data_IF_304751350406
#
_entry.id   IF_304751350406
#
_cell.length_a   1.000
_cell.length_b   1.000
_cell.length_c   1.000
_cell.angle_alpha   90.00
_cell.angle_beta   90.00
_cell.angle_gamma   90.00
#
_symmetry.space_group_name_H-M   'P 1'
#
loop_
_entity.id
_entity.type
_entity.pdbx_description
1 polymer ?
#
# COMPACT_ATOMS: atom_id res chain seq x y z
N UNK A 1 13.64 -9.24 -42.97
CA UNK A 1 13.34 -8.84 -43.99
C UNK A 1 12.92 -8.15 -43.70
N UNK A 2 12.98 -6.23 -43.65
CA UNK A 2 11.90 -5.26 -43.12
C UNK A 2 10.58 -5.30 -44.43
N UNK A 3 9.45 -4.87 -43.75
CA UNK A 3 8.45 -5.09 -44.83
C UNK A 3 8.57 -3.44 -45.22
N UNK A 4 8.17 -3.42 -46.21
CA UNK A 4 8.13 -1.97 -46.90
C UNK A 4 6.88 -1.24 -46.48
N UNK A 5 7.87 -0.29 -46.22
CA UNK A 5 7.08 1.27 -45.75
C UNK A 5 6.22 1.87 -47.26
N UNK A 6 5.09 1.26 -47.32
CA UNK A 6 4.44 1.88 -48.63
C UNK A 6 3.40 3.18 -47.75
N UNK A 7 3.79 4.08 -48.97
CA UNK A 7 3.44 5.04 -49.35
C UNK A 7 2.75 6.07 -47.73
N UNK A 8 4.09 7.06 -47.19
CA UNK A 8 3.90 7.81 -46.64
C UNK A 8 3.73 9.45 -47.68
N UNK A 9 2.76 10.20 -47.18
CA UNK A 9 2.94 11.15 -47.69
C UNK A 9 3.69 12.04 -47.85
N UNK A 10 4.03 12.88 -48.69
CA UNK A 10 5.39 13.75 -48.47
C UNK A 10 4.56 14.68 -47.11
N UNK A 11 5.71 15.01 -46.49
CA UNK A 11 6.07 16.36 -45.68
C UNK A 11 5.80 17.66 -46.07
N UNK A 12 4.85 18.17 -46.21
CA UNK A 12 4.28 19.58 -46.76
C UNK A 12 4.51 21.10 -45.66
N UNK A 13 5.82 21.67 -45.86
CA UNK A 13 5.55 23.25 -45.61
C UNK A 13 4.21 24.05 -45.66
N UNK A 14 2.92 24.35 -44.80
CA UNK A 14 2.16 25.17 -45.11
C UNK A 14 2.44 26.25 -44.35
N UNK A 15 2.07 27.84 -45.32
CA UNK A 15 1.90 29.16 -44.72
C UNK A 15 0.27 29.63 -44.70
N UNK A 16 -0.18 29.57 -43.53
CA UNK A 16 -1.85 29.61 -43.27
C UNK A 16 -1.99 31.03 -43.09
N UNK A 17 -3.05 31.61 -42.88
CA UNK A 17 -3.55 32.87 -42.18
C UNK A 17 -3.18 32.78 -40.75
N UNK A 18 -3.41 31.18 -40.04
CA UNK A 18 -3.18 31.28 -38.40
C UNK A 18 -1.76 30.84 -38.38
N UNK A 19 -0.75 31.00 -39.00
CA UNK A 19 0.29 30.84 -39.31
C UNK A 19 1.36 29.70 -39.65
N UNK A 20 2.48 29.58 -39.58
CA UNK A 20 3.25 28.43 -40.18
C UNK A 20 3.68 27.26 -39.99
N UNK A 21 3.33 25.89 -40.79
CA UNK A 21 3.44 24.54 -40.04
C UNK A 21 3.94 23.85 -40.88
N UNK A 22 4.48 22.52 -40.23
CA UNK A 22 4.53 20.57 -41.58
C UNK A 22 3.42 20.28 -40.89
N UNK A 23 3.15 19.40 -42.47
CA UNK A 23 1.87 18.57 -42.16
C UNK A 23 2.12 17.42 -42.64
N UNK A 24 2.35 16.14 -42.21
CA UNK A 24 2.10 14.76 -42.73
C UNK A 24 1.05 14.17 -42.23
N UNK A 25 0.90 12.79 -43.13
CA UNK A 25 0.05 11.77 -42.16
C UNK A 25 0.74 10.30 -42.49
N UNK A 26 0.23 9.63 -41.42
CA UNK A 26 1.04 8.41 -41.27
C UNK A 26 -0.57 7.30 -41.11
N UNK A 27 -0.20 6.14 -41.91
CA UNK A 27 -0.83 5.08 -41.89
C UNK A 27 -0.59 4.23 -40.79
N UNK A 28 -1.41 3.84 -39.79
CA UNK A 28 -1.51 2.83 -39.03
C UNK A 28 -1.78 1.28 -39.45
N UNK A 29 -0.60 0.58 -39.38
CA UNK A 29 -0.75 -0.31 -39.98
C UNK A 29 -2.07 -1.54 -39.72
N UNK A 30 -2.17 -1.50 -38.77
CA UNK A 30 -3.37 -2.24 -37.95
C UNK A 30 -4.67 -2.13 -38.29
N UNK A 31 -4.85 -0.33 -38.22
CA UNK A 31 -6.59 -0.08 -38.66
C UNK A 31 -6.72 0.73 -39.87
N UNK A 32 -5.53 0.24 -41.07
CA UNK A 32 -5.48 0.95 -42.07
C UNK A 32 -5.93 2.55 -42.23
N UNK A 33 -5.97 2.86 -40.96
CA UNK A 33 -6.72 4.54 -40.71
C UNK A 33 -5.22 5.59 -40.95
N UNK A 34 -5.75 6.61 -41.81
CA UNK A 34 -4.80 7.43 -41.91
C UNK A 34 -4.67 8.77 -40.31
N UNK A 35 -3.85 9.15 -39.76
CA UNK A 35 -3.43 9.58 -39.04
C UNK A 35 -2.95 11.09 -39.08
N UNK A 36 -3.25 11.84 -39.47
CA UNK A 36 -2.59 13.69 -39.90
C UNK A 36 -1.95 14.33 -38.43
N UNK A 37 -0.59 14.84 -38.98
CA UNK A 37 0.05 15.10 -38.00
C UNK A 37 0.24 16.48 -38.66
N UNK A 38 0.04 17.83 -37.37
CA UNK A 38 0.59 18.94 -37.74
C UNK A 38 1.90 19.33 -36.51
N UNK A 39 2.49 20.13 -36.86
CA UNK A 39 3.83 20.58 -36.04
C UNK A 39 3.88 22.11 -36.05
N UNK A 40 3.77 22.66 -35.11
CA UNK A 40 3.66 24.26 -35.20
C UNK A 40 4.98 25.18 -34.30
N UNK A 41 5.16 23.87 -33.95
CA UNK A 41 6.80 24.22 -32.78
C UNK A 41 7.61 25.08 -33.48
N UNK A 42 8.19 26.44 -33.10
CA UNK A 42 8.62 27.37 -33.07
C UNK A 42 8.51 28.03 -33.83
N UNK A 43 7.73 27.76 -35.06
CA UNK A 43 7.15 29.16 -36.29
C UNK A 43 7.17 30.79 -35.53
N UNK A 44 6.44 30.95 -34.59
CA UNK A 44 6.15 31.93 -33.78
C UNK A 44 7.32 32.89 -33.31
N UNK A 45 8.64 31.91 -32.83
CA UNK A 45 10.11 33.08 -32.96
C UNK A 45 10.98 33.40 -34.18
N UNK A 46 10.39 32.70 -35.16
CA UNK A 46 11.14 32.99 -36.43
C UNK A 46 10.65 34.29 -36.97
N UNK A 47 11.15 35.25 -37.06
CA UNK A 47 11.11 36.88 -38.13
C UNK A 47 10.70 36.86 -39.10
N UNK A 48 11.30 36.22 -39.90
CA UNK A 48 11.95 36.27 -41.14
C UNK A 48 11.52 34.72 -42.17
N UNK A 49 11.44 35.16 -43.22
CA UNK A 49 10.26 34.21 -43.88
C UNK A 49 11.61 32.57 -44.15
N UNK A 50 12.69 33.50 -44.18
CA UNK A 50 13.96 32.30 -44.38
C UNK A 50 13.90 31.50 -43.24
N UNK A 51 13.81 32.30 -41.90
CA UNK A 51 14.22 31.87 -40.79
C UNK A 51 13.45 30.60 -40.69
N UNK A 52 12.11 30.30 -41.33
CA UNK A 52 10.81 29.71 -41.15
C UNK A 52 10.89 28.33 -41.89
N UNK A 53 11.77 28.63 -43.53
CA UNK A 53 11.77 27.68 -44.02
C UNK A 53 13.11 26.50 -43.52
N UNK A 54 14.16 27.36 -42.42
CA UNK A 54 15.07 26.99 -42.23
C UNK A 54 14.59 25.91 -41.33
N UNK A 55 13.91 26.09 -40.24
CA UNK A 55 13.02 25.93 -39.10
C UNK A 55 12.43 24.40 -39.47
N UNK A 56 11.38 24.64 -40.49
CA UNK A 56 10.67 23.47 -41.19
C UNK A 56 11.53 22.44 -41.81
N UNK A 57 12.96 22.97 -42.61
CA UNK A 57 13.80 22.13 -43.26
C UNK A 57 14.09 21.25 -41.66
N UNK A 58 14.68 21.41 -41.01
CA UNK A 58 15.30 21.02 -39.66
C UNK A 58 14.21 20.04 -38.81
N UNK A 59 13.16 20.81 -38.90
CA UNK A 59 11.65 19.57 -38.29
C UNK A 59 11.35 18.28 -39.31
N UNK A 60 11.38 18.32 -40.55
CA UNK A 60 11.04 17.73 -41.83
C UNK A 60 12.09 16.34 -41.60
N UNK A 61 13.68 16.58 -41.47
CA UNK A 61 14.71 16.00 -41.28
C UNK A 61 14.50 15.03 -39.92
N UNK A 62 13.82 15.70 -38.75
CA UNK A 62 13.53 15.63 -37.37
C UNK A 62 12.56 13.98 -37.39
N UNK A 63 11.25 14.68 -38.13
CA UNK A 63 10.26 13.91 -38.25
C UNK A 63 10.50 12.41 -38.98
N UNK A 64 10.82 12.62 -39.83
CA UNK A 64 11.62 11.37 -41.06
C UNK A 64 12.59 10.65 -40.50
N UNK A 65 13.80 11.15 -39.76
CA UNK A 65 14.31 10.23 -38.78
C UNK A 65 13.85 9.33 -38.09
N UNK A 66 12.94 9.80 -37.00
CA UNK A 66 11.83 9.54 -36.06
C UNK A 66 10.75 8.53 -37.07
N UNK A 67 10.54 8.94 -37.93
CA UNK A 67 9.41 7.87 -38.72
C UNK A 67 10.37 6.39 -39.42
N UNK A 68 11.51 6.83 -39.45
CA UNK A 68 12.71 5.75 -40.32
C UNK A 68 12.71 4.85 -39.16
N UNK A 69 12.87 5.14 -37.62
CA UNK A 69 13.59 4.77 -36.56
C UNK A 69 11.62 4.04 -35.88
N UNK A 70 10.73 4.17 -36.41
CA UNK A 70 9.73 2.86 -36.01
C UNK A 70 8.66 4.23 -35.07
N UNK A 71 9.11 5.42 -34.96
CA UNK A 71 8.13 6.24 -34.05
C UNK A 71 6.82 6.42 -35.23
N UNK A 72 5.69 6.73 -34.12
CA UNK A 72 4.27 6.80 -34.78
C UNK A 72 3.43 7.95 -33.83
N UNK A 73 2.70 8.23 -34.38
CA UNK A 73 2.60 9.51 -33.94
C UNK A 73 1.31 9.63 -32.84
N UNK A 74 0.87 8.16 -32.75
CA UNK A 74 -0.39 7.80 -32.02
C UNK A 74 0.08 6.65 -30.78
N UNK A 75 1.87 7.18 -30.58
CA UNK A 75 2.33 5.77 -29.39
C UNK A 75 3.56 6.64 -28.89
N UNK A 76 3.34 8.40 -29.27
CA UNK A 76 4.26 9.22 -28.56
C UNK A 76 3.90 9.16 -27.65
N UNK A 77 3.96 9.02 -26.40
CA UNK A 77 3.72 9.63 -24.75
C UNK A 77 4.10 11.31 -24.85
N UNK A 78 5.55 11.31 -25.46
CA UNK A 78 5.61 13.35 -25.28
C UNK A 78 5.00 14.15 -25.83
N UNK A 79 4.73 13.57 -27.36
CA UNK A 79 3.68 14.44 -28.01
C UNK A 79 2.27 15.01 -27.74
N UNK A 80 1.74 13.96 -26.67
CA UNK A 80 0.30 14.00 -26.11
C UNK A 80 0.32 14.70 -25.62
N UNK A 81 1.46 14.73 -24.74
CA UNK A 81 1.59 15.70 -23.51
C UNK A 81 2.16 16.83 -23.51
N UNK A 82 3.34 17.30 -24.98
CA UNK A 82 3.61 18.52 -24.85
C UNK A 82 1.94 19.81 -25.87
N UNK A 83 1.16 19.01 -26.51
CA UNK A 83 0.13 19.53 -27.04
C UNK A 83 -0.96 19.73 -25.80
N UNK A 84 -1.12 18.75 -24.98
CA UNK A 84 -2.38 18.31 -24.05
C UNK A 84 -1.52 20.10 -22.77
N UNK A 85 -0.43 19.67 -22.12
CA UNK A 85 0.03 21.03 -21.76
C UNK A 85 0.07 22.52 -22.38
N UNK A 86 0.02 22.18 -23.34
CA UNK A 86 -0.04 23.49 -24.08
C UNK A 86 -1.52 24.03 -24.36
N UNK A 87 -2.38 23.10 -24.53
CA UNK A 87 -3.67 23.31 -24.54
C UNK A 87 -4.22 23.79 -23.22
N UNK A 88 -3.79 23.35 -22.27
CA UNK A 88 -4.36 23.50 -20.57
C UNK A 88 -3.38 24.86 -20.08
N UNK A 89 -2.17 25.39 -21.00
CA UNK A 89 -1.72 26.17 -20.04
C UNK A 89 -2.41 27.65 -20.58
N UNK A 90 -2.21 27.16 -22.06
CA UNK A 90 -3.60 28.28 -22.93
C UNK A 90 -5.02 28.91 -21.92
N UNK A 91 -5.52 27.22 -21.69
CA UNK A 91 -6.80 27.67 -21.03
C UNK A 91 -6.40 27.97 -19.77
N UNK A 92 -5.70 27.89 -18.91
CA UNK A 92 -5.89 28.55 -17.68
C UNK A 92 -5.49 30.29 -17.70
N UNK A 93 -4.50 30.49 -18.44
CA UNK A 93 -5.12 32.17 -18.87
C UNK A 93 -6.57 32.76 -19.11
N UNK A 94 -7.19 31.66 -20.01
CA UNK A 94 -8.48 32.19 -20.26
C UNK A 94 -9.54 31.89 -18.84
N UNK A 95 -9.47 30.67 -18.35
CA UNK A 95 -10.17 30.42 -16.79
C UNK A 95 -9.56 31.20 -15.41
N UNK A 96 -8.91 32.30 -15.42
CA UNK A 96 -8.40 33.13 -14.20
C UNK A 96 -9.79 33.32 -13.41
N UNK A 97 -11.34 33.13 -13.58
CA UNK A 97 -12.53 33.83 -13.12
C UNK A 97 -13.14 32.98 -12.46
N UNK A 98 -13.52 31.61 -13.06
CA UNK A 98 -14.00 30.67 -12.47
C UNK A 98 -13.36 29.78 -11.61
N UNK A 99 -13.69 29.54 -10.30
CA UNK A 99 -12.89 28.54 -9.35
C UNK A 99 -13.21 27.30 -9.89
N UNK A 100 -12.75 26.53 -10.29
CA UNK A 100 -13.09 25.38 -11.02
C UNK A 100 -13.66 24.28 -9.85
N UNK A 101 -14.82 23.53 -10.30
CA UNK A 101 -15.75 23.07 -9.50
C UNK A 101 -14.51 21.65 -9.06
N UNK A 102 -13.75 21.70 -9.48
CA UNK A 102 -13.16 19.80 -9.70
C UNK A 102 -11.45 19.88 -9.34
N UNK A 103 -11.47 21.13 -8.39
CA UNK A 103 -9.99 21.37 -7.82
C UNK A 103 -9.70 19.94 -7.10
N UNK A 104 -8.18 19.34 -7.10
CA UNK A 104 -7.79 18.16 -6.34
C UNK A 104 -8.16 18.44 -5.02
N UNK A 105 -8.14 19.70 -4.24
CA UNK A 105 -8.36 19.88 -2.93
C UNK A 105 -10.21 19.45 -2.48
N UNK A 106 -10.41 20.26 -3.07
CA UNK A 106 -11.92 19.36 -3.10
C UNK A 106 -12.40 18.20 -3.23
N UNK A 107 -11.93 17.47 -4.41
CA UNK A 107 -12.04 15.92 -4.61
C UNK A 107 -11.52 15.22 -3.53
N UNK A 108 -10.54 15.33 -2.97
CA UNK A 108 -9.79 14.63 -2.11
C UNK A 108 -10.36 14.92 -0.59
N UNK A 109 -10.89 15.49 -0.50
CA UNK A 109 -12.07 15.73 0.89
C UNK A 109 -12.75 14.92 0.60
N UNK A 110 -13.40 15.20 -0.45
CA UNK A 110 -15.19 14.64 -0.57
C UNK A 110 -14.66 13.04 -1.09
N UNK A 111 -13.86 12.37 -1.57
CA UNK A 111 -13.49 11.12 -1.42
C UNK A 111 -12.79 10.72 0.73
N UNK A 112 -12.07 10.92 0.77
CA UNK A 112 -11.83 10.98 2.22
C UNK A 112 -13.48 10.86 3.04
N UNK A 113 -13.90 12.16 2.81
CA UNK A 113 -15.76 11.48 3.49
C UNK A 113 -16.39 10.37 3.24
N UNK A 114 -16.37 10.15 1.94
CA UNK A 114 -17.19 8.83 1.36
C UNK A 114 -16.36 7.61 2.33
N UNK A 115 -14.82 7.90 1.95
CA UNK A 115 -14.41 6.63 2.53
C UNK A 115 -14.82 6.20 4.11
N UNK A 116 -15.22 7.49 5.00
CA UNK A 116 -15.27 7.72 5.91
C UNK A 116 -16.65 6.93 6.78
N UNK A 117 -17.65 6.85 5.46
CA UNK A 117 -18.21 5.80 5.73
C UNK A 117 -19.14 4.49 5.67
N UNK A 118 -17.51 4.26 4.42
CA UNK A 118 -17.71 2.58 4.47
C UNK A 118 -16.22 2.20 4.62
N UNK A 119 -15.25 2.18 5.47
CA UNK A 119 -13.88 1.78 5.98
C UNK A 119 -13.65 1.45 7.02
N UNK A 120 -14.03 0.71 7.89
CA UNK A 120 -13.19 0.41 9.28
C UNK A 120 -12.55 1.29 9.69
N UNK A 121 -12.55 2.12 11.48
CA UNK A 121 -12.15 3.05 11.14
C UNK A 121 -10.10 3.09 11.26
N UNK A 122 -9.32 1.74 11.78
CA UNK A 122 -8.01 1.87 11.13
C UNK A 122 -7.50 2.12 9.42
N UNK A 123 -8.80 1.66 8.55
CA UNK A 123 -8.45 1.46 7.68
C UNK A 123 -8.36 3.29 6.91
N UNK A 124 -9.67 3.10 7.35
CA UNK A 124 -9.84 4.93 7.18
C UNK A 124 -8.33 5.94 7.50
N UNK A 125 -7.88 5.41 9.00
CA UNK A 125 -6.95 6.72 9.49
C UNK A 125 -5.67 5.84 8.99
N UNK A 126 -5.45 4.82 8.12
CA UNK A 126 -4.51 4.89 6.93
C UNK A 126 -4.60 6.16 5.76
N UNK A 127 -6.20 5.57 5.19
CA UNK A 127 -6.51 6.93 4.01
C UNK A 127 -5.84 8.19 4.27
N UNK A 128 -6.53 8.51 5.54
CA UNK A 128 -6.29 9.74 6.29
C UNK A 128 -4.70 10.20 6.28
N UNK A 129 -3.48 9.22 6.70
CA UNK A 129 -2.34 9.72 6.96
C UNK A 129 -1.73 9.18 5.73
N UNK A 130 -2.00 8.51 4.39
CA UNK A 130 -1.50 8.85 3.15
C UNK A 130 -2.15 10.16 2.64
N UNK A 131 -3.21 10.22 2.46
CA UNK A 131 -3.83 11.35 2.37
C UNK A 131 -2.85 12.91 2.35
N UNK A 132 -3.04 13.07 4.06
CA UNK A 132 -1.94 13.70 4.55
C UNK A 132 -0.56 14.02 3.93
N UNK A 133 0.06 13.05 3.36
CA UNK A 133 1.35 13.01 3.12
C UNK A 133 1.38 13.71 1.22
N UNK A 134 0.40 13.05 0.46
CA UNK A 134 -0.27 13.57 -0.87
C UNK A 134 -0.51 14.88 -0.95
N UNK A 135 -1.08 15.41 0.21
CA UNK A 135 -1.91 17.00 0.25
C UNK A 135 -0.43 18.23 0.30
N UNK A 136 0.48 17.38 1.34
CA UNK A 136 1.55 18.64 1.63
C UNK A 136 2.08 18.60 0.79
N UNK A 137 2.59 17.43 -0.08
CA UNK A 137 3.36 17.26 -1.70
C UNK A 137 2.77 18.54 -2.75
N UNK A 138 1.42 18.71 -2.52
CA UNK A 138 0.33 19.33 -3.43
C UNK A 138 0.52 20.59 -3.24
N UNK A 139 0.52 21.33 -1.89
CA UNK A 139 0.01 22.22 -1.21
C UNK A 139 1.83 23.01 -1.55
N UNK A 140 2.94 22.20 -1.44
CA UNK A 140 4.62 23.14 -1.34
C UNK A 140 4.56 22.79 -2.90
N UNK A 141 4.21 22.14 -3.73
CA UNK A 141 4.60 22.37 -5.49
C UNK A 141 3.31 23.57 -6.04
N UNK A 142 2.49 23.95 -4.69
CA UNK A 142 1.41 24.51 -5.09
C UNK A 142 -0.08 24.05 -6.68
N UNK A 143 0.21 22.66 -6.41
CA UNK A 143 -1.10 21.82 -7.62
C UNK A 143 -2.35 21.57 -6.71
N UNK A 144 -2.34 22.04 -5.66
CA UNK A 144 -3.53 21.52 -4.43
C UNK A 144 -4.72 22.22 -5.13
N UNK A 145 -4.87 22.88 -5.75
CA UNK A 145 -5.89 23.96 -5.97
C UNK A 145 -6.31 23.78 -7.55
N UNK A 146 -5.37 22.91 -7.90
CA UNK A 146 -5.19 22.90 -9.37
C UNK A 146 -6.54 21.86 -9.97
N UNK A 147 -7.35 22.30 -10.96
CA UNK A 147 -8.19 21.46 -11.48
C UNK A 147 -7.58 19.98 -12.06
N UNK A 148 -8.33 18.81 -11.47
CA UNK A 148 -7.79 17.33 -11.17
C UNK A 148 -7.35 16.96 -12.50
N UNK A 149 -7.81 17.62 -13.78
CA UNK A 149 -7.04 17.42 -15.23
C UNK A 149 -5.73 18.17 -15.15
N UNK A 150 -5.50 18.82 -14.57
CA UNK A 150 -3.81 19.04 -14.93
C UNK A 150 -3.13 17.98 -14.20
N UNK A 151 -3.76 17.03 -12.75
CA UNK A 151 -2.97 16.27 -11.93
C UNK A 151 -2.13 14.99 -13.14
N UNK A 152 -1.27 14.65 -13.90
CA UNK A 152 -0.57 14.28 -14.59
C UNK A 152 0.66 13.38 -13.91
N UNK A 153 0.43 12.13 -14.95
CA UNK A 153 1.44 11.18 -14.46
C UNK A 153 3.00 11.89 -13.89
N UNK A 154 3.77 12.54 -14.29
CA UNK A 154 4.83 13.59 -14.03
C UNK A 154 4.66 14.06 -12.63
N UNK A 155 3.98 14.42 -12.29
CA UNK A 155 3.73 15.29 -11.06
C UNK A 155 3.38 14.09 -9.68
N UNK A 156 2.93 12.85 -10.43
CA UNK A 156 2.69 11.12 -9.67
C UNK A 156 3.86 10.71 -9.65
N UNK A 157 4.64 10.73 -10.67
CA UNK A 157 6.12 10.55 -10.31
C UNK A 157 7.03 11.11 -9.73
N UNK A 158 6.77 12.05 -9.78
CA UNK A 158 7.58 13.42 -8.81
C UNK A 158 7.70 12.86 -7.48
N UNK A 159 5.96 13.48 -6.43
CA UNK A 159 5.78 12.23 -5.69
C UNK A 159 6.21 11.08 -5.07
N UNK A 160 6.33 10.04 -5.97
CA UNK A 160 6.47 9.00 -5.50
C UNK A 160 7.91 8.83 -5.67
N UNK A 161 8.91 9.63 -6.35
CA UNK A 161 10.51 9.91 -6.42
C UNK A 161 11.04 10.67 -4.70
N UNK A 162 9.74 11.94 -4.41
CA UNK A 162 9.83 12.04 -2.99
C UNK A 162 9.93 11.33 -1.98
N UNK A 163 9.17 10.16 -2.13
CA UNK A 163 8.70 8.94 -1.28
C UNK A 163 9.95 8.43 -1.21
N UNK A 164 10.47 8.05 -1.99
CA UNK A 164 11.87 7.17 -2.26
C UNK A 164 13.13 7.82 -2.12
N UNK A 165 12.89 9.02 -2.68
CA UNK A 165 14.76 9.63 -2.20
C UNK A 165 14.55 10.32 -0.79
N UNK A 166 13.59 10.98 -0.19
CA UNK A 166 13.42 11.66 0.65
C UNK A 166 12.88 11.53 1.66
N UNK A 167 12.01 10.36 1.74
CA UNK A 167 11.24 9.97 2.81
C UNK A 167 11.91 8.43 3.22
N UNK A 168 12.87 8.00 2.14
CA UNK A 168 13.63 6.59 2.24
C UNK A 168 12.33 5.62 2.37
N UNK A 169 11.17 5.33 1.89
CA UNK A 169 10.57 4.67 1.72
C UNK A 169 10.89 2.99 1.46
N UNK A 170 10.56 2.36 1.85
CA UNK A 170 10.80 1.04 1.37
C UNK A 170 9.70 0.64 0.41
N UNK A 171 9.71 -0.57 -0.48
CA UNK A 171 9.20 -0.77 -1.62
C UNK A 171 7.76 -1.18 -1.20
N UNK A 172 7.62 -1.99 0.08
CA UNK A 172 6.58 -2.27 0.42
C UNK A 172 5.33 -0.99 0.82
N UNK A 173 5.94 0.06 1.65
CA UNK A 173 5.28 1.67 1.84
C UNK A 173 4.92 2.22 0.68
N UNK A 174 5.73 2.16 -0.23
CA UNK A 174 5.25 2.84 -1.63
C UNK A 174 4.21 2.15 -2.24
N UNK A 175 4.28 1.04 -2.50
CA UNK A 175 3.00 0.34 -2.63
C UNK A 175 1.89 0.50 -2.48
N UNK A 176 1.66 0.43 -0.91
CA UNK A 176 0.77 1.14 -0.37
C UNK A 176 0.17 2.39 -0.47
N UNK A 177 1.09 3.21 -0.48
CA UNK A 177 0.63 4.65 -1.30
C UNK A 177 0.24 4.61 -2.90
N UNK A 178 0.52 3.56 -3.53
CA UNK A 178 -0.29 3.33 -5.26
C UNK A 178 -1.36 2.95 -5.01
N UNK A 179 -1.75 1.76 -4.08
CA UNK A 179 -2.57 1.23 -4.03
C UNK A 179 -3.70 2.49 -3.59
N UNK A 180 -3.93 3.29 -2.49
CA UNK A 180 -4.09 4.16 -2.06
C UNK A 180 -4.74 5.18 -2.88
N UNK A 181 -3.88 5.47 -3.53
CA UNK A 181 -4.18 6.92 -4.59
C UNK A 181 -4.91 6.03 -5.88
N UNK A 182 -4.57 5.08 -6.16
CA UNK A 182 -5.30 4.49 -7.49
C UNK A 182 -6.62 4.43 -6.78
N UNK A 183 -7.04 3.95 -5.69
CA UNK A 183 -8.28 3.99 -5.35
C UNK A 183 -9.31 5.00 -5.85
N UNK A 184 -8.43 6.40 -5.18
CA UNK A 184 -8.97 7.83 -5.48
C UNK A 184 -9.05 7.77 -7.32
N UNK A 185 -8.00 8.07 -7.85
CA UNK A 185 -7.92 8.05 -9.46
C UNK A 185 -9.03 7.36 -10.05
N UNK A 186 -9.06 6.20 -9.52
CA UNK A 186 -10.06 5.01 -9.77
C UNK A 186 -11.52 5.34 -9.84
N UNK A 187 -11.96 6.22 -8.66
CA UNK A 187 -13.16 6.42 -8.30
C UNK A 187 -13.58 8.13 -9.29
N UNK A 188 -12.53 8.80 -9.32
CA UNK A 188 -12.72 9.98 -10.52
C UNK A 188 -13.08 9.34 -11.75
N UNK A 189 -12.17 8.06 -11.98
CA UNK A 189 -12.84 7.46 -13.35
C UNK A 189 -14.09 6.80 -13.82
N UNK A 190 -14.62 6.29 -12.73
CA UNK A 190 -16.42 6.01 -12.25
C UNK A 190 -17.38 6.84 -12.87
N UNK A 191 -16.44 8.23 -11.93
CA UNK A 191 -17.23 9.40 -11.85
C UNK A 191 -17.21 10.17 -13.27
N UNK A 192 -16.54 9.95 -14.18
CA UNK A 192 -16.19 10.35 -15.75
C UNK A 192 -15.91 11.89 -15.57
N UNK A 193 -14.49 11.84 -13.95
CA UNK A 193 -13.94 13.53 -13.76
C UNK A 193 -12.60 13.19 -14.18
N UNK A 194 -11.78 12.75 -14.84
CA UNK A 194 -10.98 12.44 -15.59
C UNK A 194 -10.97 11.08 -16.34
N UNK A 195 -10.77 10.89 -17.69
CA UNK A 195 -10.15 9.67 -18.95
C UNK A 195 -9.63 8.63 -18.58
N UNK A 196 -8.20 8.97 -17.95
CA UNK A 196 -7.35 7.95 -17.78
C UNK A 196 -6.92 8.07 -16.31
N UNK A 197 -6.57 7.53 -15.32
CA UNK A 197 -5.57 7.06 -14.01
C UNK A 197 -4.45 7.57 -14.69
N UNK A 198 -3.20 8.61 -13.60
CA UNK A 198 -2.04 9.23 -13.53
C UNK A 198 -1.48 8.17 -13.07
N UNK A 199 -1.91 7.07 -12.59
CA UNK A 199 -0.86 6.57 -12.09
C UNK A 199 -0.02 5.34 -12.53
N UNK A 200 0.51 4.95 -13.32
CA UNK A 200 1.32 4.24 -13.99
C UNK A 200 3.07 4.55 -14.13
N UNK A 201 3.61 3.44 -14.26
CA UNK A 201 5.04 3.17 -14.33
C UNK A 201 5.79 4.13 -13.05
N UNK A 202 5.01 3.90 -12.15
CA UNK A 202 5.88 4.20 -10.64
C UNK A 202 6.84 3.57 -10.63
N UNK A 203 8.05 4.69 -10.16
CA UNK A 203 9.43 4.60 -9.45
C UNK A 203 9.50 3.09 -8.58
N UNK A 204 10.59 2.10 -8.89
CA UNK A 204 10.18 1.32 -7.77
C UNK A 204 11.35 1.22 -6.80
N UNK A 205 10.97 1.82 -5.60
CA UNK A 205 11.62 1.54 -4.16
C UNK A 205 12.54 -0.07 -3.98
N UNK A 206 13.77 0.75 -3.45
CA UNK A 206 14.62 -0.50 -2.71
C UNK A 206 13.88 -1.77 -2.10
N UNK A 207 14.05 -3.08 -1.96
CA UNK A 207 13.13 -3.90 -1.05
C UNK A 207 14.21 -3.87 0.16
N UNK A 208 13.84 -3.58 0.77
CA UNK A 208 14.71 -3.19 2.43
C UNK A 208 14.21 -4.76 3.13
N UNK A 209 15.76 -5.26 3.75
CA UNK A 209 15.92 -6.13 4.64
C UNK A 209 14.07 -6.33 5.08
N UNK A 210 13.85 -7.95 5.15
CA UNK A 210 12.22 -8.65 5.79
C UNK A 210 12.39 -7.97 7.22
N UNK A 211 12.39 -7.37 8.05
CA UNK A 211 12.04 -7.26 9.39
C UNK A 211 11.24 -8.11 10.27
N UNK A 212 10.91 -8.79 9.34
CA UNK A 212 9.99 -9.73 10.38
C UNK A 212 10.01 -10.25 11.76
N UNK A 213 8.98 -10.64 12.78
CA UNK A 213 9.59 -10.83 14.07
C UNK A 213 9.88 -12.59 13.58
N UNK A 214 11.54 -13.10 14.47
CA UNK A 214 12.29 -14.28 14.52
C UNK A 214 11.18 -15.16 15.38
N UNK A 215 11.02 -16.52 15.03
CA UNK A 215 10.66 -17.26 16.66
C UNK A 215 11.89 -17.12 17.38
N UNK A 216 11.62 -17.17 19.15
CA UNK A 216 12.46 -17.06 19.83
C UNK A 216 13.37 -18.24 19.65
N UNK A 217 14.31 -18.87 20.14
CA UNK A 217 15.37 -19.66 20.99
C UNK A 217 14.88 -20.25 21.73
N UNK A 218 14.77 -21.51 21.56
CA UNK A 218 14.56 -22.09 23.07
C UNK A 218 14.76 -21.82 24.69
N UNK A 219 16.33 -21.13 24.65
CA UNK A 219 17.17 -20.73 25.91
C UNK A 219 16.35 -19.78 25.58
N UNK A 220 16.39 -19.04 24.58
CA UNK A 220 16.38 -17.22 25.29
C UNK A 220 14.67 -17.23 25.45
N UNK A 221 13.67 -17.90 24.95
CA UNK A 221 12.32 -18.31 25.25
C UNK A 221 12.19 -18.76 27.07
N UNK A 222 12.75 -19.57 27.19
CA UNK A 222 12.86 -19.84 28.74
C UNK A 222 12.98 -18.46 29.48
N UNK A 223 14.40 -17.87 29.15
CA UNK A 223 14.85 -16.55 30.28
C UNK A 223 14.49 -15.94 29.99
N UNK A 224 13.62 -15.73 28.95
CA UNK A 224 12.15 -14.24 28.74
C UNK A 224 10.79 -14.54 29.21
N UNK A 225 10.21 -15.49 29.13
CA UNK A 225 9.73 -16.01 30.14
C UNK A 225 9.42 -16.28 31.21
N UNK A 226 10.55 -16.45 31.83
CA UNK A 226 10.55 -16.61 33.75
C UNK A 226 10.76 -15.05 33.94
N UNK A 227 11.55 -14.20 33.47
CA UNK A 227 11.61 -13.43 33.53
C UNK A 227 10.09 -12.36 33.41
N UNK A 228 9.39 -12.19 32.46
CA UNK A 228 8.20 -11.92 32.19
C UNK A 228 6.97 -12.26 33.88
N UNK A 229 7.37 -13.60 34.03
CA UNK A 229 6.66 -13.83 35.10
C UNK A 229 6.93 -13.37 36.11
N UNK A 230 8.14 -13.02 36.48
CA UNK A 230 8.44 -12.39 37.91
C UNK A 230 7.63 -11.49 38.18
N UNK A 231 8.10 -10.57 36.91
CA UNK A 231 7.61 -9.19 37.05
C UNK A 231 6.68 -8.59 36.71
N UNK A 232 5.39 -9.25 35.42
CA UNK A 232 4.50 -8.67 34.78
C UNK A 232 3.53 -9.95 34.37
N UNK A 233 2.33 -10.61 35.18
CA UNK A 233 1.90 -11.55 35.27
C UNK A 233 0.76 -11.52 34.40
N UNK A 234 0.14 -10.17 34.00
CA UNK A 234 -0.50 -10.29 32.79
C UNK A 234 0.19 -10.22 31.17
N UNK A 235 1.07 -9.80 31.42
CA UNK A 235 2.37 -10.00 29.96
C UNK A 235 2.13 -11.56 30.06
N UNK A 236 2.72 -11.98 30.88
CA UNK A 236 2.94 -13.53 30.87
C UNK A 236 2.24 -14.46 30.15
N UNK A 237 0.75 -13.88 30.73
CA UNK A 237 -0.55 -14.61 30.38
C UNK A 237 -0.99 -13.89 28.55
N UNK A 238 -0.59 -13.16 27.97
CA UNK A 238 -0.91 -13.06 26.67
C UNK A 238 0.39 -13.28 26.20
N UNK A 239 1.78 -13.56 26.56
CA UNK A 239 2.50 -14.57 26.12
C UNK A 239 2.34 -15.93 25.70
N UNK A 240 1.70 -16.77 26.39
CA UNK A 240 1.11 -17.55 26.57
C UNK A 240 -0.22 -17.99 25.91
N UNK A 241 -1.32 -16.91 25.91
CA UNK A 241 -2.17 -16.99 24.95
C UNK A 241 -1.90 -16.74 23.41
N UNK A 242 -0.72 -16.34 22.91
CA UNK A 242 0.06 -16.09 21.98
C UNK A 242 0.67 -17.20 21.03
N UNK A 243 1.58 -18.05 22.37
CA UNK A 243 2.08 -19.63 22.31
C UNK A 243 1.43 -20.11 21.89
N UNK A 244 0.34 -20.53 23.06
CA UNK A 244 -0.48 -22.15 22.65
C UNK A 244 -2.00 -21.92 21.64
N UNK A 245 -2.47 -20.55 21.91
CA UNK A 245 -3.54 -20.39 20.86
C UNK A 245 -3.39 -19.77 19.81
N UNK A 246 -2.35 -19.23 19.49
CA UNK A 246 -1.86 -18.71 18.17
C UNK A 246 -2.30 -17.09 17.84
N UNK A 247 -3.07 -16.61 18.91
CA UNK A 247 -3.82 -15.17 18.98
C UNK A 247 -2.72 -14.31 18.46
N UNK A 248 -3.35 -13.41 17.79
CA UNK A 248 -2.50 -12.47 17.25
C UNK A 248 -2.81 -11.22 18.07
N UNK A 249 -1.35 -10.62 18.40
CA UNK A 249 -1.36 -9.57 19.38
C UNK A 249 -1.39 -8.52 18.64
N UNK A 250 -2.72 -7.55 19.26
CA UNK A 250 -3.22 -6.49 18.77
C UNK A 250 -4.63 -6.19 19.05
N UNK A 251 -5.53 -5.95 18.10
CA UNK A 251 -7.21 -6.05 18.76
C UNK A 251 -7.45 -7.69 19.02
N UNK A 252 -7.23 -8.90 18.18
CA UNK A 252 -7.67 -9.96 18.37
C UNK A 252 -7.30 -10.53 20.20
N UNK A 253 -6.32 -10.21 20.73
CA UNK A 253 -5.94 -10.50 21.74
C UNK A 253 -6.05 -9.43 22.58
N UNK A 254 -6.04 -7.87 22.53
CA UNK A 254 -6.40 -7.02 23.15
C UNK A 254 -8.06 -7.05 23.78
N UNK A 255 -8.79 -7.35 23.08
CA UNK A 255 -10.44 -7.14 22.80
C UNK A 255 -10.91 -8.03 23.25
N UNK A 256 -10.56 -9.32 23.69
CA UNK A 256 -10.50 -10.87 24.21
C UNK A 256 -11.33 -10.65 25.82
N UNK A 257 -12.45 -11.05 26.08
CA UNK A 257 -13.34 -11.07 27.11
C UNK A 257 -12.99 -12.06 27.55
N UNK A 258 -13.57 -12.24 28.57
CA UNK A 258 -13.80 -13.66 29.73
C UNK A 258 -15.00 -14.65 28.87
N UNK A 259 -15.95 -13.79 28.37
CA UNK A 259 -17.47 -14.37 27.46
C UNK A 259 -16.89 -15.10 26.31
N UNK A 260 -15.68 -14.82 25.55
CA UNK A 260 -14.90 -15.78 24.65
C UNK A 260 -13.88 -17.17 24.96
N UNK A 261 -13.93 -17.12 26.13
CA UNK A 261 -13.81 -18.48 27.27
C UNK A 261 -14.76 -19.49 27.48
N UNK A 262 -14.38 -20.31 26.48
CA UNK A 262 -15.35 -21.89 27.30
C UNK A 262 -14.12 -22.72 28.12
N UNK A 263 -14.40 -22.46 29.21
CA UNK A 263 -12.72 -23.25 29.98
C UNK A 263 -13.71 -24.50 30.99
N UNK A 264 -14.94 -24.54 30.21
CA UNK A 264 -15.58 -26.25 30.90
C UNK A 264 -15.05 -27.03 29.58
N UNK A 265 -15.50 -26.27 27.97
CA UNK A 265 -15.12 -26.79 27.15
C UNK A 265 -14.06 -26.94 26.21
N UNK A 266 -12.64 -26.15 27.21
CA UNK A 266 -11.27 -26.02 26.97
C UNK A 266 -11.44 -25.26 25.51
N UNK A 267 -12.18 -24.65 25.25
CA UNK A 267 -12.45 -23.47 23.94
C UNK A 267 -12.39 -21.96 23.65
N UNK A 268 -11.56 -21.27 22.74
CA UNK A 268 -11.76 -19.86 22.77
C UNK A 268 -12.03 -19.78 21.54
N UNK A 269 -13.47 -18.80 21.31
CA UNK A 269 -14.42 -18.67 20.32
C UNK A 269 -13.68 -16.98 20.11
N UNK A 270 -13.05 -16.85 18.70
CA UNK A 270 -12.83 -15.42 18.49
C UNK A 270 -13.50 -15.08 17.16
N UNK A 271 -14.20 -13.70 17.65
CA UNK A 271 -15.06 -13.33 16.68
C UNK A 271 -14.37 -12.49 15.80
N UNK A 272 -15.63 -12.72 14.11
CA UNK A 272 -14.97 -11.68 12.96
C UNK A 272 -14.42 -10.50 13.19
N UNK A 273 -15.56 -9.71 13.98
CA UNK A 273 -15.85 -8.53 14.21
C UNK A 273 -14.21 -8.01 14.69
N UNK A 274 -13.61 -8.15 16.29
CA UNK A 274 -12.43 -8.39 16.75
C UNK A 274 -10.89 -8.95 15.93
N UNK A 275 -11.13 -9.73 15.15
CA UNK A 275 -10.13 -10.13 13.94
C UNK A 275 -9.82 -9.76 12.54
N UNK A 276 -8.89 -9.55 12.35
CA UNK A 276 -8.75 -9.87 10.64
C UNK A 276 -9.50 -10.70 9.95
N UNK A 277 -9.71 -11.97 10.54
CA UNK A 277 -10.30 -13.33 9.58
C UNK A 277 -11.23 -13.56 10.25
N UNK A 278 -11.92 -14.80 9.53
CA UNK A 278 -13.33 -15.45 9.90
C UNK A 278 -13.02 -15.38 11.62
N UNK A 279 -14.35 -16.06 11.91
CA UNK A 279 -14.52 -16.44 13.34
C UNK A 279 -14.19 -17.92 13.23
N UNK A 280 -13.42 -18.40 14.53
CA UNK A 280 -12.90 -19.21 14.41
C UNK A 280 -13.05 -19.72 15.74
N UNK A 281 -12.54 -21.60 16.42
CA UNK A 281 -12.53 -21.53 17.89
C UNK A 281 -11.38 -22.47 17.61
N UNK A 282 -10.68 -22.31 19.04
CA UNK A 282 -9.05 -22.53 19.07
C UNK A 282 -9.26 -23.54 20.73
N UNK A 283 -8.76 -24.65 20.45
CA UNK A 283 -8.93 -25.53 21.46
C UNK A 283 -7.29 -24.69 22.62
N UNK A 284 -7.82 -25.26 23.24
CA UNK A 284 -7.02 -24.60 24.55
C UNK A 284 -6.02 -25.90 25.28
N UNK A 285 -4.58 -26.00 25.13
CA UNK A 285 -4.42 -27.32 25.40
C UNK A 285 -4.34 -27.68 27.18
N UNK A 286 -4.76 -28.49 27.74
CA UNK A 286 -4.87 -28.99 28.79
C UNK A 286 -3.62 -28.62 30.14
N UNK A 287 -2.77 -28.55 29.75
CA UNK A 287 -1.64 -27.51 30.26
C UNK A 287 -2.03 -26.19 30.60
N UNK A 288 -2.50 -25.40 29.73
CA UNK A 288 -2.58 -24.12 29.31
C UNK A 288 -3.56 -23.95 30.18
N UNK A 289 -4.77 -25.29 30.11
CA UNK A 289 -6.34 -24.51 30.53
C UNK A 289 -6.39 -24.61 32.24
N UNK A 290 -5.28 -25.71 32.69
CA UNK A 290 -5.24 -25.57 34.14
C UNK A 290 -4.53 -24.01 34.62
N UNK A 291 -3.78 -23.87 33.91
CA UNK A 291 -3.35 -22.45 34.23
C UNK A 291 -4.05 -21.56 34.20
N UNK A 292 -4.74 -21.29 33.35
CA UNK A 292 -5.73 -20.07 33.07
C UNK A 292 -7.04 -20.28 34.17
N UNK A 293 -7.44 -21.86 34.67
CA UNK A 293 -8.60 -21.77 36.15
C UNK A 293 -7.40 -21.83 37.04
N UNK A 294 -6.43 -22.26 37.03
CA UNK A 294 -6.08 -22.31 38.83
C UNK A 294 -5.20 -21.23 38.90
N UNK A 295 -4.14 -20.37 38.08
CA UNK A 295 -3.26 -19.29 38.46
C UNK A 295 -4.35 -17.94 38.24
N UNK A 296 -4.49 -18.03 36.69
CA UNK A 296 -5.11 -16.33 36.78
C UNK A 296 -6.83 -16.54 37.46
N UNK A 297 -7.41 -17.75 37.63
CA UNK A 297 -9.21 -17.92 38.46
C UNK A 297 -10.01 -17.43 37.26
N UNK A 298 -9.79 -17.32 35.99
CA UNK A 298 -10.41 -16.53 34.97
C UNK A 298 -11.86 -16.33 34.95
N UNK A 299 -12.37 -17.83 35.73
CA UNK A 299 -13.98 -18.47 35.68
C UNK A 299 -14.36 -17.25 36.79
N UNK A 300 -14.01 -16.53 37.48
CA UNK A 300 -14.49 -15.42 38.74
C UNK A 300 -14.48 -14.24 38.70
N UNK A 301 -14.37 -14.03 37.11
CA UNK A 301 -14.28 -12.67 36.41
C UNK A 301 -15.82 -12.54 35.51
N UNK A 302 -15.83 -11.20 35.88
CA UNK A 302 -17.74 -10.42 34.97
C UNK A 302 -17.34 -11.09 33.82
N UNK A 303 -17.70 -11.63 33.05
CA UNK A 303 -18.27 -12.19 31.61
C UNK A 303 -17.83 -11.34 30.44
N UNK A 304 -18.27 -9.89 30.89
CA UNK A 304 -17.95 -8.78 29.74
C UNK A 304 -16.58 -7.97 30.25
N UNK A 305 -15.78 -8.55 31.10
CA UNK A 305 -14.27 -7.88 31.30
C UNK A 305 -13.25 -8.76 30.02
N UNK A 306 -13.01 -7.58 29.61
CA UNK A 306 -11.79 -7.84 28.99
C UNK A 306 -10.52 -8.38 29.48
N UNK A 307 -9.54 -9.63 29.53
CA UNK A 307 -9.05 -10.24 30.32
C UNK A 307 -7.42 -9.28 30.42
N UNK A 308 -7.26 -8.61 29.18
CA UNK A 308 -6.56 -7.63 29.38
C UNK A 308 -6.82 -6.18 29.71
N UNK A 309 -7.24 -5.91 31.08
CA UNK A 309 -7.59 -4.57 31.29
C UNK A 309 -6.77 -3.77 31.62
N UNK A 310 -6.77 -2.90 31.46
CA UNK A 310 -5.97 -1.23 31.41
C UNK A 310 -5.22 -1.49 32.85
N UNK A 311 -6.10 -2.34 34.30
CA UNK A 311 -5.12 -1.70 35.33
C UNK A 311 -3.92 -3.67 35.76
N UNK A 312 -3.87 -3.51 34.57
CA UNK A 312 -3.13 -5.01 34.79
C UNK A 312 -3.56 -6.31 35.07
N UNK A 313 -5.34 -5.99 35.21
CA UNK A 313 -5.93 -7.59 35.75
C UNK A 313 -7.21 -7.35 34.49
N UNK A 314 -8.14 -8.51 34.94
CA UNK A 314 -9.26 -8.87 33.86
C UNK A 314 -10.36 -7.28 34.26
N UNK A 315 -10.66 -6.59 33.60
CA UNK A 315 -11.25 -5.29 33.92
C UNK A 315 -12.29 -4.80 32.52
N UNK A 316 -13.18 -3.81 32.41
CA UNK A 316 -14.21 -3.21 31.78
C UNK A 316 -13.55 -2.64 30.99
N UNK A 317 -12.40 -2.12 30.43
CA UNK A 317 -11.69 -1.26 29.50
C UNK A 317 -10.19 -2.03 29.07
N UNK A 318 -9.87 -2.30 27.82
CA UNK A 318 -9.22 -2.96 27.27
C UNK A 318 -7.65 -2.21 27.18
N UNK A 319 -6.40 -2.97 27.78
CA UNK A 319 -5.05 -2.45 27.68
C UNK A 319 -5.31 -1.49 26.29
N UNK A 320 -4.04 -0.07 26.16
CA UNK A 320 -3.67 0.40 25.44
C UNK A 320 -3.26 -0.42 24.25
N UNK A 321 -3.12 -0.03 22.74
CA UNK A 321 -3.08 -0.28 21.59
C UNK A 321 -1.84 -0.89 21.51
N UNK A 322 -0.74 -0.49 22.06
CA UNK A 322 0.85 -0.93 21.79
C UNK A 322 1.10 -1.11 23.59
N UNK A 323 0.46 -1.40 24.45
CA UNK A 323 0.83 -1.28 26.00
C UNK A 323 1.97 -2.79 26.35
N UNK A 324 1.27 -3.99 25.65
CA UNK A 324 1.78 -5.14 25.67
C UNK A 324 3.60 -5.16 25.64
N UNK A 325 3.00 -4.87 24.05
CA UNK A 325 4.05 -5.06 23.63
C UNK A 325 5.37 -4.26 23.73
N UNK A 326 5.16 -2.49 24.32
CA UNK A 326 6.04 -2.13 24.76
C UNK A 326 6.84 -2.42 26.30
N UNK A 327 5.92 -3.17 27.13
CA UNK A 327 6.47 -3.62 28.38
C UNK A 327 7.50 -5.04 27.92
N UNK A 328 6.84 -5.90 26.85
CA UNK A 328 7.39 -7.13 26.23
C UNK A 328 9.17 -6.34 25.47
N UNK A 329 9.02 -5.42 24.42
CA UNK A 329 10.29 -5.26 24.45
C UNK A 329 11.22 -4.41 25.36
N UNK A 330 10.62 -3.77 26.14
CA UNK A 330 11.75 -3.34 27.54
C UNK A 330 12.48 -4.44 28.26
N UNK A 331 11.64 -5.16 28.69
CA UNK A 331 12.29 -6.60 29.36
C UNK A 331 12.74 -7.40 28.19
N UNK A 332 12.58 -7.93 26.96
CA UNK A 332 13.64 -8.37 25.81
C UNK A 332 14.89 -7.55 25.82
N UNK A 333 14.69 -6.17 26.23
CA UNK A 333 16.07 -5.11 25.83
C UNK A 333 16.49 -4.92 26.72
N UNK A 334 16.33 -5.12 28.21
CA UNK A 334 16.90 -5.23 29.49
C UNK A 334 17.62 -6.42 29.35
N UNK A 335 17.17 -7.70 28.88
CA UNK A 335 17.88 -8.75 28.92
C UNK A 335 19.06 -9.42 27.97
N UNK A 336 19.08 -8.22 26.69
CA UNK A 336 20.06 -8.17 25.66
C UNK A 336 19.66 -8.86 24.69
N UNK A 337 18.18 -9.54 24.69
CA UNK A 337 18.40 -10.27 23.28
C UNK A 337 17.65 -10.24 22.26
N UNK A 338 17.71 -10.74 21.25
CA UNK A 338 17.72 -10.05 19.73
C UNK A 338 16.20 -9.15 19.52
N UNK A 339 16.57 -8.07 18.81
CA UNK A 339 15.70 -7.02 18.94
C UNK A 339 14.79 -7.29 17.69
N UNK A 340 14.95 -8.62 16.68
CA UNK A 340 13.77 -9.11 16.27
C UNK A 340 13.20 -10.02 16.74
N UNK A 341 13.11 -10.46 18.16
CA UNK A 341 12.03 -11.08 18.87
C UNK A 341 10.98 -9.94 19.52
N UNK A 342 10.34 -9.85 18.68
CA UNK A 342 8.95 -9.09 18.91
C UNK A 342 7.68 -9.55 19.43
N UNK A 343 6.99 -8.76 19.90
CA UNK A 343 5.87 -9.78 20.60
C UNK A 343 5.34 -10.42 20.44
N UNK A 344 5.17 -10.24 18.71
CA UNK A 344 4.06 -11.18 17.77
C UNK A 344 5.41 -12.73 17.43
N UNK A 345 6.31 -12.95 17.93
CA UNK A 345 7.06 -13.56 17.92
C UNK A 345 7.04 -14.84 18.41
N UNK A 346 6.01 -14.75 19.73
CA UNK A 346 5.75 -15.95 20.14
C UNK A 346 4.46 -16.74 19.88
N UNK A 347 3.89 -16.07 19.24
CA UNK A 347 3.15 -16.79 17.92
C UNK A 347 3.46 -17.61 16.80
N UNK A 348 4.81 -17.04 16.58
CA UNK A 348 5.53 -17.94 15.73
C UNK A 348 6.01 -19.03 15.84
N UNK A 349 6.68 -18.68 17.21
CA UNK A 349 7.65 -20.12 18.48
C UNK A 349 6.64 -20.87 18.54
N UNK A 350 5.49 -20.78 18.94
CA UNK A 350 4.08 -21.35 19.32
C UNK A 350 3.92 -22.47 18.30
N UNK A 351 3.61 -21.81 17.00
CA UNK A 351 3.23 -22.23 15.69
C UNK A 351 4.48 -23.21 14.75
N UNK A 352 5.48 -22.82 15.53
CA UNK A 352 6.74 -23.70 14.92
C UNK A 352 6.55 -24.86 16.31
N UNK A 353 6.57 -25.08 17.17
CA UNK A 353 6.76 -26.02 18.34
C UNK A 353 5.20 -27.34 18.10
N UNK A 354 4.10 -26.20 17.68
CA UNK A 354 2.81 -27.35 17.12
C UNK A 354 3.43 -28.55 15.82
N UNK A 355 3.99 -27.76 14.71
CA UNK A 355 4.52 -28.61 13.49
C UNK A 355 5.42 -29.92 13.78
N UNK A 356 6.05 -29.93 15.02
CA UNK A 356 6.72 -30.76 15.52
C UNK A 356 5.62 -31.87 17.17
N UNK A 357 4.74 -31.72 16.84
CA UNK A 357 3.80 -32.40 17.54
C UNK A 357 3.10 -33.36 16.65
N UNK A 358 3.94 -34.73 17.10
CA UNK A 358 3.21 -35.80 16.11
C UNK A 358 1.74 -35.72 15.95
N UNK A 359 1.16 -36.60 14.81
CA UNK A 359 -0.74 -36.11 14.30
C UNK A 359 -0.69 -35.13 14.08
N UNK A 360 0.23 -34.09 14.15
CA UNK A 360 -0.44 -32.51 13.73
C UNK A 360 0.00 -32.36 12.04
N UNK A 361 -1.72 -31.84 11.56
CA UNK A 361 -1.21 -31.70 10.18
C UNK A 361 -1.32 -30.26 9.58
N UNK A 362 -0.69 -30.12 8.51
CA UNK A 362 -1.02 -28.55 8.06
C UNK A 362 -2.13 -28.40 7.79
N UNK A 363 -2.90 -28.77 7.71
CA UNK A 363 -4.84 -28.41 7.80
C UNK A 363 -4.85 -27.88 9.32
N UNK A 364 -4.59 -28.65 9.87
CA UNK A 364 -4.77 -28.45 11.77
C UNK A 364 -3.99 -27.05 12.27
N UNK A 365 -2.44 -27.26 11.89
CA UNK A 365 -1.95 -25.45 11.59
C UNK A 365 -2.79 -24.56 10.86
N UNK A 366 -3.40 -24.83 10.02
CA UNK A 366 -3.87 -24.00 9.15
C UNK A 366 -5.61 -23.30 10.23
N UNK A 367 -5.82 -24.06 10.70
CA UNK A 367 -7.27 -23.56 11.14
C UNK A 367 -6.43 -23.34 12.35
N UNK A 368 -5.64 -23.60 13.37
CA UNK A 368 -5.15 -23.08 14.33
C UNK A 368 -4.53 -21.43 14.35
N UNK A 369 -3.92 -21.85 13.30
CA UNK A 369 -3.80 -19.94 12.84
C UNK A 369 -4.74 -19.14 11.99
N UNK A 370 -5.96 -19.71 11.98
CA UNK A 370 -7.00 -19.07 11.50
C UNK A 370 -6.53 -18.47 9.49
N UNK A 371 -5.79 -19.10 9.18
CA UNK A 371 -5.47 -19.12 7.36
C UNK A 371 -6.34 -19.58 6.53
N UNK A 372 -7.03 -18.49 5.84
CA UNK A 372 -8.32 -19.01 4.81
C UNK A 372 -7.69 -19.24 3.71
N UNK A 373 -5.99 -19.40 3.32
CA UNK A 373 -5.82 -20.03 2.39
C UNK A 373 -4.44 -20.58 2.85
N UNK A 374 -4.40 -22.31 2.56
CA UNK A 374 -3.38 -22.95 2.93
C UNK A 374 -2.21 -22.46 2.32
N UNK A 375 -1.91 -21.78 1.15
CA UNK A 375 -0.86 -21.29 0.64
C UNK A 375 -0.22 -20.19 2.02
N UNK A 376 -0.81 -19.76 2.62
CA UNK A 376 -0.50 -18.89 3.84
C UNK A 376 0.05 -19.48 5.27
N UNK A 377 -0.32 -20.85 5.18
CA UNK A 377 0.37 -21.50 5.98
C UNK A 377 1.74 -22.45 5.23
N UNK A 378 1.56 -22.56 4.38
CA UNK A 378 3.12 -23.22 3.44
C UNK A 378 4.20 -21.68 3.29
N UNK A 379 3.91 -20.56 3.07
CA UNK A 379 4.53 -19.44 3.43
C UNK A 379 5.39 -19.46 4.78
N UNK A 380 4.40 -19.79 5.20
CA UNK A 380 4.51 -19.37 6.99
C UNK A 380 5.61 -20.42 7.39
N UNK A 381 5.19 -21.81 6.94
CA UNK A 381 6.08 -22.72 7.66
C UNK A 381 7.35 -22.84 6.87
N UNK A 382 7.65 -22.39 5.58
CA UNK A 382 9.13 -22.31 5.23
C UNK A 382 10.03 -21.27 5.06
N UNK A 383 9.28 -20.40 5.68
CA UNK A 383 9.82 -19.27 6.61
C UNK A 383 10.44 -19.48 7.68
N UNK A 384 9.90 -20.07 8.68
CA UNK A 384 10.35 -20.67 10.36
C UNK A 384 10.90 -22.17 10.30
N UNK A 385 10.80 -22.82 9.65
CA UNK A 385 11.53 -23.91 9.03
C UNK A 385 12.76 -23.52 8.50
N UNK A 386 13.10 -22.49 7.67
CA UNK A 386 14.15 -22.19 7.08
C UNK A 386 15.05 -21.49 8.18
N UNK A 387 14.18 -20.97 9.10
CA UNK A 387 15.54 -20.49 10.51
C UNK A 387 15.68 -21.02 11.11
N UNK A 388 15.47 -22.66 11.55
CA UNK A 388 15.64 -23.46 12.41
C UNK A 388 16.63 -24.42 12.02
N UNK A 389 16.96 -24.68 10.58
CA UNK A 389 17.88 -25.33 9.99
C UNK A 389 19.75 -24.75 10.41
N UNK A 390 19.97 -23.70 10.71
CA UNK A 390 21.06 -23.22 11.14
C UNK A 390 21.56 -23.76 12.60
#
# INVERSE_FOLDING_TARGET
LHPRVRRQRQMCIRDSPKGWYIYFSVRDHRTGKMHPKKIERGFKACKTKSEKYALANKLIEEYTLKLKQGWVPWHDPEAIYEDEINYQLENQKYSSKRKSRNTIRRLLSNFLTERKLSLKKKSYQTYQSKFRIFNQFLERKQYIDFDISAINNKIIIEFFTELIKIRELDRRSVNNYKIILSAFFNHLLEQKLIYKSPIFNIPKAHKIKDNAPLPILPVDLQTLLSEIKKRDSQLYLACLMQYYCAIRPGNELRTLQIKHLNLWAGIIMISGVNGKMRERTINIPDQFLKVLISDYKLQNYNKEYFIFGNERKPGEKPVGNNNLRVRFNTIRDELGLNKDYKFYSMKHTGAGFLLDVPGITIKDLQEHLGHTNINSTYHYIKKYRGMTSE
#
